data_IF_133742068995
#
_entry.id   IF_133742068995
#
_cell.length_a   1.000
_cell.length_b   1.000
_cell.length_c   1.000
_cell.angle_alpha   90.00
_cell.angle_beta   90.00
_cell.angle_gamma   90.00
#
_symmetry.space_group_name_H-M   'P 1'
#
loop_
_entity.id
_entity.type
_entity.pdbx_description
1 polymer ?
#
# COMPACT_ATOMS: atom_id res chain seq x y z
N UNK A 1 13.29 -22.70 0.41
CA UNK A 1 13.10 -21.46 -0.79
C UNK A 1 11.61 -20.94 -0.70
N UNK A 2 11.44 -19.44 -0.05
CA UNK A 2 10.07 -18.43 0.22
C UNK A 2 9.48 -18.77 -1.23
N UNK A 3 8.00 -18.92 -1.03
CA UNK A 3 7.24 -19.05 -1.75
C UNK A 3 6.74 -17.38 -2.26
N UNK A 4 5.81 -17.07 -3.95
CA UNK A 4 5.79 -15.78 -4.04
C UNK A 4 4.94 -15.04 -3.12
N UNK A 5 3.62 -15.45 -2.76
CA UNK A 5 3.15 -14.86 -1.51
C UNK A 5 3.64 -14.52 -0.35
N UNK A 6 4.77 -15.46 0.84
CA UNK A 6 5.26 -14.83 1.57
C UNK A 6 6.55 -13.46 1.17
N UNK A 7 7.42 -13.78 -0.09
CA UNK A 7 8.09 -13.25 -0.60
C UNK A 7 7.09 -11.38 -0.57
N UNK A 8 6.33 -11.56 -0.83
CA UNK A 8 5.37 -10.79 -1.58
C UNK A 8 4.85 -9.90 0.18
N UNK A 9 4.75 -10.65 1.11
CA UNK A 9 4.10 -9.98 2.25
C UNK A 9 5.82 -9.56 3.09
N UNK A 10 7.16 -10.30 2.68
CA UNK A 10 8.23 -9.83 3.22
C UNK A 10 8.19 -8.57 2.58
N UNK A 11 8.23 -8.12 1.33
CA UNK A 11 8.45 -6.63 0.84
C UNK A 11 7.81 -5.88 1.58
N UNK A 12 5.94 -6.31 1.59
CA UNK A 12 5.10 -5.33 2.37
C UNK A 12 5.91 -4.78 3.59
N UNK A 13 5.89 -5.87 4.46
CA UNK A 13 6.66 -5.36 5.69
C UNK A 13 7.98 -4.71 5.90
N UNK A 14 8.77 -4.88 4.69
CA UNK A 14 10.23 -3.90 4.53
C UNK A 14 9.57 -2.35 4.24
N UNK A 15 8.60 -2.50 3.40
CA UNK A 15 8.15 -1.63 3.22
C UNK A 15 7.75 -0.45 4.47
N UNK A 16 6.86 -1.22 5.20
CA UNK A 16 6.00 -0.34 6.26
C UNK A 16 7.13 -0.61 7.47
N UNK A 17 8.62 -0.53 7.45
CA UNK A 17 9.83 -0.66 8.47
C UNK A 17 9.88 -1.55 9.04
N UNK A 18 9.61 -3.09 8.84
CA UNK A 18 9.69 -4.27 9.52
C UNK A 18 11.28 -4.57 9.70
N UNK A 19 11.64 -4.93 10.47
CA UNK A 19 13.15 -5.42 10.97
C UNK A 19 13.76 -6.68 10.44
N UNK A 20 14.47 -7.31 9.41
CA UNK A 20 15.08 -8.43 9.52
C UNK A 20 16.01 -8.54 11.46
N UNK A 21 15.31 -9.22 12.08
CA UNK A 21 15.78 -9.44 13.25
C UNK A 21 15.21 -11.02 13.61
N UNK A 22 16.13 -12.21 14.05
CA UNK A 22 15.35 -12.74 14.52
C UNK A 22 14.70 -13.18 16.22
N UNK A 23 13.52 -12.29 16.05
CA UNK A 23 13.14 -12.22 17.33
C UNK A 23 11.16 -12.20 17.00
N UNK A 24 10.93 -13.18 18.17
CA UNK A 24 9.55 -13.54 17.64
C UNK A 24 8.30 -12.59 17.69
N UNK A 25 8.74 -11.06 18.06
CA UNK A 25 7.61 -9.54 17.65
C UNK A 25 7.65 -9.46 16.28
N UNK A 26 8.37 -9.61 15.35
CA UNK A 26 8.90 -9.17 14.11
C UNK A 26 8.38 -10.21 13.29
N UNK A 27 7.05 -9.41 12.56
CA UNK A 27 6.49 -10.15 11.38
C UNK A 27 7.12 -10.71 10.66
N UNK A 28 8.05 -10.07 10.34
CA UNK A 28 8.91 -11.05 8.86
C UNK A 28 9.40 -12.79 9.53
N UNK A 29 9.70 -12.12 11.08
CA UNK A 29 10.42 -13.20 11.13
C UNK A 29 9.09 -14.49 11.31
N UNK A 30 8.12 -14.01 11.89
CA UNK A 30 6.90 -15.18 12.18
C UNK A 30 6.62 -15.31 10.50
N UNK A 31 6.39 -14.90 9.28
CA UNK A 31 6.28 -14.97 7.79
C UNK A 31 6.91 -16.08 7.77
N UNK A 32 8.29 -15.58 8.21
CA UNK A 32 9.24 -17.15 7.73
C UNK A 32 9.42 -18.36 8.43
N UNK A 33 8.24 -18.32 8.87
CA UNK A 33 8.27 -19.74 10.23
C UNK A 33 9.23 -19.40 11.13
N UNK A 34 9.52 -18.41 11.49
CA UNK A 34 10.60 -18.29 12.82
C UNK A 34 12.31 -19.09 12.12
N UNK A 35 12.55 -19.11 10.64
CA UNK A 35 13.60 -19.32 10.19
C UNK A 35 14.78 -18.50 10.41
N UNK A 36 15.79 -18.64 11.76
CA UNK A 36 16.62 -17.66 11.82
C UNK A 36 18.06 -17.54 10.69
N UNK A 37 17.91 -18.66 9.64
CA UNK A 37 18.70 -19.26 8.57
C UNK A 37 18.25 -17.83 7.40
N UNK A 38 16.72 -18.53 7.26
CA UNK A 38 16.07 -17.38 5.97
C UNK A 38 16.79 -15.64 6.46
N UNK A 39 16.48 -15.39 7.22
CA UNK A 39 16.44 -13.95 8.22
C UNK A 39 18.69 -13.68 7.90
N UNK A 40 19.39 -14.41 8.16
CA UNK A 40 20.75 -14.30 7.68
C UNK A 40 20.74 -14.31 6.37
N UNK A 41 19.64 -14.86 5.35
CA UNK A 41 20.16 -14.86 4.08
C UNK A 41 19.51 -13.52 3.44
N UNK A 42 18.34 -13.15 3.79
CA UNK A 42 17.71 -11.76 3.85
C UNK A 42 18.46 -11.02 3.87
N UNK A 43 19.17 -10.73 5.22
CA UNK A 43 19.90 -9.87 5.32
C UNK A 43 21.07 -9.23 4.38
N UNK A 44 22.25 -11.07 3.97
CA UNK A 44 23.37 -10.50 3.03
C UNK A 44 22.86 -10.78 1.88
N UNK A 45 21.52 -10.66 1.44
CA UNK A 45 21.34 -10.28 0.34
C UNK A 45 21.38 -8.87 -0.32
N UNK A 46 22.02 -8.66 -1.52
CA UNK A 46 22.19 -7.12 -1.69
C UNK A 46 21.24 -6.09 -2.09
N UNK A 47 20.17 -7.16 -2.73
CA UNK A 47 19.03 -6.50 -3.12
C UNK A 47 17.86 -6.14 -2.27
N UNK A 48 18.09 -6.78 -1.39
CA UNK A 48 17.21 -6.55 0.09
C UNK A 48 17.65 -5.29 0.61
N UNK A 49 18.83 -5.75 0.86
CA UNK A 49 19.86 -4.62 1.01
C UNK A 49 19.45 -2.67 0.17
N UNK A 50 19.63 -2.94 -0.69
CA UNK A 50 19.24 -1.79 -1.71
C UNK A 50 17.97 -1.31 -1.49
N UNK A 51 17.13 -2.13 -1.66
CA UNK A 51 15.47 -2.11 -1.26
C UNK A 51 14.68 -1.33 0.39
N UNK A 52 15.70 -2.37 1.42
CA UNK A 52 16.06 -1.50 2.70
C UNK A 52 16.36 0.25 2.14
N UNK A 53 17.69 0.46 2.07
CA UNK A 53 18.13 1.73 1.87
C UNK A 53 16.65 2.44 1.30
N UNK A 54 16.58 2.48 -0.16
CA UNK A 54 15.82 3.17 -0.90
C UNK A 54 14.43 3.44 -0.30
N UNK A 55 13.95 2.45 0.59
CA UNK A 55 12.39 2.42 1.12
C UNK A 55 12.59 3.57 2.68
N UNK A 56 13.96 3.38 3.13
CA UNK A 56 14.40 4.29 4.12
C UNK A 56 14.05 5.54 3.73
N UNK A 57 15.06 5.78 2.40
CA UNK A 57 15.44 7.37 1.79
C UNK A 57 13.43 7.89 1.53
N UNK A 58 13.22 7.59 1.05
CA UNK A 58 11.74 7.73 0.42
C UNK A 58 10.65 7.84 1.27
N UNK A 59 10.83 6.94 2.44
CA UNK A 59 10.12 7.55 3.49
C UNK A 59 10.06 8.62 4.43
N UNK A 60 11.99 9.05 4.34
CA UNK A 60 12.57 10.07 5.27
C UNK A 60 12.27 11.16 4.51
N UNK A 61 11.74 11.73 3.17
CA UNK A 61 11.36 12.27 1.94
C UNK A 61 9.85 12.50 2.45
N UNK A 62 9.22 11.65 2.39
CA UNK A 62 8.05 11.70 2.69
C UNK A 62 7.34 11.75 4.27
N UNK A 63 7.81 11.68 5.30
CA UNK A 63 7.33 11.83 6.49
C UNK A 63 8.22 13.76 6.88
N UNK A 64 9.32 14.22 5.56
CA UNK A 64 9.84 15.68 6.26
C UNK A 64 8.84 16.38 5.19
N UNK A 65 8.30 16.31 4.47
CA UNK A 65 7.67 16.49 3.67
C UNK A 65 6.07 16.71 4.33
N UNK A 66 5.46 15.79 5.23
CA UNK A 66 4.53 15.86 6.07
C UNK A 66 4.61 16.16 7.11
N UNK A 67 5.43 16.50 7.77
CA UNK A 67 5.89 17.16 8.80
C UNK A 67 5.96 18.82 8.95
N UNK A 68 6.43 19.54 7.48
CA UNK A 68 6.31 20.56 7.50
C UNK A 68 5.19 20.97 6.50
N UNK A 69 4.02 20.60 6.02
CA UNK A 69 2.86 20.65 6.22
C UNK A 69 2.01 20.87 7.38
N UNK A 70 2.16 20.17 8.17
CA UNK A 70 1.77 20.15 9.68
C UNK A 70 2.45 21.15 10.55
N UNK A 71 3.93 21.37 10.36
CA UNK A 71 4.56 22.30 10.93
C UNK A 71 3.90 23.83 10.46
N UNK A 72 3.69 23.99 9.36
CA UNK A 72 2.78 24.90 8.95
C UNK A 72 1.68 25.50 9.83
N UNK A 73 0.95 24.06 9.77
CA UNK A 73 -0.32 24.00 10.88
C UNK A 73 -0.02 24.38 12.33
N UNK A 74 1.25 23.85 13.30
CA UNK A 74 1.61 24.09 14.33
C UNK A 74 2.38 25.27 14.85
N UNK A 75 2.18 26.35 13.72
CA UNK A 75 2.77 27.63 13.93
C UNK A 75 1.97 28.42 14.26
N UNK A 76 0.43 27.76 14.12
CA UNK A 76 -0.87 28.46 14.60
C UNK A 76 -1.02 28.28 16.13
N UNK A 77 -0.55 27.12 16.97
CA UNK A 77 -1.39 26.84 18.06
C UNK A 77 -0.02 25.77 18.78
N UNK A 78 1.42 26.25 18.27
CA UNK A 78 2.34 25.26 19.12
C UNK A 78 2.82 24.53 18.88
N UNK A 79 4.06 23.86 18.46
CA UNK A 79 4.47 22.73 17.75
C UNK A 79 4.58 21.72 18.70
N UNK A 80 3.72 20.58 18.26
CA UNK A 80 4.09 19.32 18.91
C UNK A 80 4.71 18.03 18.05
N UNK A 81 6.39 17.86 18.43
CA UNK A 81 6.86 17.31 17.91
C UNK A 81 5.97 15.96 17.55
N UNK A 82 6.38 14.78 16.57
CA UNK A 82 5.71 13.69 17.01
C UNK A 82 6.73 12.44 17.54
N UNK A 83 6.68 11.60 18.62
CA UNK A 83 7.06 10.72 19.19
C UNK A 83 7.93 9.52 18.16
N UNK A 84 8.80 8.94 18.29
CA UNK A 84 8.65 7.67 17.26
C UNK A 84 7.74 6.58 18.12
N UNK A 85 7.28 5.87 18.16
CA UNK A 85 5.77 5.54 18.58
C UNK A 85 4.66 6.03 17.35
N UNK A 86 4.93 7.31 16.94
CA UNK A 86 3.80 8.05 16.12
C UNK A 86 4.37 7.41 14.57
N UNK A 87 5.21 7.00 14.32
CA UNK A 87 6.38 6.78 12.65
C UNK A 87 5.73 5.60 11.85
N UNK A 88 4.87 4.69 12.87
CA UNK A 88 4.37 3.40 12.14
C UNK A 88 2.78 4.26 11.49
N UNK A 89 2.50 5.01 12.89
CA UNK A 89 1.07 5.90 12.12
C UNK A 89 1.26 6.41 11.52
N UNK A 90 1.88 7.59 11.07
CA UNK A 90 2.21 8.50 10.02
C UNK A 90 2.13 7.87 9.16
N UNK A 91 3.11 6.42 8.86
CA UNK A 91 3.23 6.08 7.32
C UNK A 91 1.57 5.59 6.79
N UNK A 92 1.11 4.32 7.66
CA UNK A 92 0.01 3.95 7.18
C UNK A 92 -1.36 5.33 6.94
N UNK A 93 -1.01 6.33 7.96
CA UNK A 93 -1.85 7.65 7.09
C UNK A 93 -1.30 8.50 5.98
N UNK A 94 -0.08 8.24 5.68
CA UNK A 94 0.48 8.86 4.16
C UNK A 94 0.03 7.69 3.38
N UNK A 95 0.13 7.05 3.43
CA UNK A 95 -0.35 5.49 2.52
C UNK A 95 -1.91 5.68 2.44
N UNK A 96 -2.96 5.80 3.54
CA UNK A 96 -4.26 5.77 3.20
C UNK A 96 -4.61 7.00 2.53
N UNK A 97 -4.65 8.07 2.74
CA UNK A 97 -4.43 9.36 2.05
C UNK A 97 -3.95 9.20 0.67
N UNK A 98 -2.61 8.67 0.29
CA UNK A 98 -2.66 8.61 -1.06
C UNK A 98 -3.45 7.65 -1.57
N UNK A 99 -3.60 6.74 -1.01
CA UNK A 99 -4.73 5.45 -1.56
C UNK A 99 -6.15 6.42 -1.61
N UNK A 100 -6.87 7.14 -1.28
CA UNK A 100 -7.92 7.95 -0.92
C UNK A 100 -8.19 8.42 -2.08
N UNK A 101 -6.91 9.23 -2.20
CA UNK A 101 -6.72 10.13 -3.56
C UNK A 101 -7.11 9.44 -4.98
N UNK A 102 -6.42 7.87 -5.34
CA UNK A 102 -7.06 7.48 -6.21
C UNK A 102 -8.67 6.42 -6.26
N UNK A 103 -9.26 6.33 -5.01
CA UNK A 103 -10.12 6.03 -4.52
C UNK A 103 -11.21 6.88 -5.27
N UNK A 104 -11.19 8.24 -4.60
CA UNK A 104 -11.88 9.23 -4.92
C UNK A 104 -12.01 10.42 -6.68
N UNK A 105 -11.07 9.28 -7.15
CA UNK A 105 -11.40 9.37 -8.93
C UNK A 105 -11.99 8.79 -9.43
N UNK A 106 -11.89 7.29 -8.75
CA UNK A 106 -12.59 6.09 -9.74
C UNK A 106 -13.89 6.84 -8.91
N UNK A 107 -14.60 6.94 -7.47
CA UNK A 107 -15.90 7.01 -7.17
C UNK A 107 -16.32 8.38 -7.70
N UNK A 108 -15.74 9.52 -8.00
CA UNK A 108 -16.02 10.53 -8.60
C UNK A 108 -16.60 10.63 -10.26
N UNK A 109 -15.45 9.38 -11.04
CA UNK A 109 -16.33 9.12 -11.69
C UNK A 109 -16.79 8.36 -12.33
N UNK A 110 -17.93 6.98 -11.63
CA UNK A 110 -17.91 6.12 -11.49
C UNK A 110 -19.94 7.07 -10.91
N UNK A 111 -19.99 7.59 -10.05
CA UNK A 111 -21.30 9.04 -9.64
C UNK A 111 -21.52 9.91 -11.03
N UNK A 112 -20.76 10.07 -11.78
CA UNK A 112 -20.87 10.97 -12.67
C UNK A 112 -21.33 10.28 -13.88
N UNK A 113 -21.36 8.60 -14.31
CA UNK A 113 -21.63 7.87 -14.99
C UNK A 113 -23.32 7.73 -14.58
N UNK A 114 -23.60 7.77 -13.29
CA UNK A 114 -24.86 7.53 -12.40
C UNK A 114 -24.64 5.60 -11.91
N UNK A 115 -23.31 5.32 -11.68
CA UNK A 115 -22.67 4.38 -11.67
C UNK A 115 -22.85 3.91 -9.61
N UNK A 116 -23.65 3.75 -9.00
CA UNK A 116 -23.56 3.36 -7.55
C UNK A 116 -22.43 1.84 -7.56
N UNK A 117 -21.63 2.51 -6.54
CA UNK A 117 -20.05 1.79 -6.16
C UNK A 117 -19.67 1.67 -4.45
N UNK A 118 -19.48 0.33 -4.35
CA UNK A 118 -19.44 0.27 -2.90
C UNK A 118 -18.01 0.08 -2.99
N UNK A 119 -16.99 0.94 -1.89
CA UNK A 119 -15.38 0.79 -1.62
C UNK A 119 -15.81 -0.41 -0.70
N UNK A 120 -14.68 -1.18 -0.75
CA UNK A 120 -14.20 -2.22 0.07
C UNK A 120 -12.76 -2.80 -0.21
N UNK A 121 -12.30 -2.35 1.04
CA UNK A 121 -10.63 -2.24 1.12
C UNK A 121 -9.58 -1.59 0.30
N UNK A 122 -9.26 -2.58 -0.56
CA UNK A 122 -8.28 -2.00 -1.64
C UNK A 122 -8.90 -2.31 -3.30
N UNK A 123 -10.38 -2.51 -2.60
CA UNK A 123 -11.37 -2.22 -4.46
C UNK A 123 -12.47 -1.74 -4.34
N UNK A 124 -13.06 -2.09 -4.87
CA UNK A 124 -14.38 -1.33 -5.12
C UNK A 124 -15.74 -2.65 -6.09
N UNK A 125 -16.63 -2.41 -5.08
CA UNK A 125 -18.00 -3.30 -6.35
C UNK A 125 -18.48 -2.36 -7.15
N UNK A 126 -19.12 -2.56 -8.71
CA UNK A 126 -19.90 -1.96 -8.93
C UNK A 126 -21.01 -2.91 -9.47
N UNK A 127 -22.28 -2.39 -10.35
CA UNK A 127 -23.56 -3.81 -10.76
C UNK A 127 -23.42 -4.09 -12.09
N UNK A 128 -22.20 -3.08 -12.77
CA UNK A 128 -22.09 -3.37 -14.34
C UNK A 128 -20.58 -3.18 -14.49
N UNK A 129 -19.86 -3.81 -15.69
CA UNK A 129 -18.67 -3.74 -16.26
C UNK A 129 -17.53 -2.50 -16.18
N UNK A 130 -17.14 -1.66 -16.06
CA UNK A 130 -16.59 -0.63 -16.55
C UNK A 130 -15.03 -0.82 -17.15
N UNK A 131 -14.83 0.11 -18.10
CA UNK A 131 -13.92 0.63 -18.62
C UNK A 131 -12.62 0.61 -18.28
N UNK A 132 -11.85 -0.52 -17.59
CA UNK A 132 -10.77 -0.89 -17.28
C UNK A 132 -9.57 0.51 -17.60
N UNK A 133 -9.68 0.41 -18.94
CA UNK A 133 -8.39 1.56 -19.48
C UNK A 133 -8.60 2.86 -19.46
N UNK A 134 -9.63 3.30 -19.73
CA UNK A 134 -10.39 4.64 -19.33
C UNK A 134 -10.40 4.97 -17.76
N UNK A 135 -10.45 4.03 -16.95
CA UNK A 135 -10.61 4.42 -15.64
C UNK A 135 -8.90 4.68 -15.24
N UNK A 136 -8.06 3.69 -15.57
CA UNK A 136 -6.60 3.75 -15.48
C UNK A 136 -6.10 5.01 -16.05
N UNK A 137 -6.37 5.26 -17.18
CA UNK A 137 -5.71 6.31 -17.44
C UNK A 137 -6.56 7.84 -17.08
N UNK A 138 -7.68 7.65 -16.58
CA UNK A 138 -8.38 8.77 -15.82
C UNK A 138 -7.60 9.24 -14.30
N UNK A 139 -7.44 8.19 -13.56
CA UNK A 139 -6.22 7.50 -12.31
C UNK A 139 -4.95 8.37 -12.39
N UNK A 140 -4.68 7.97 -14.21
CA UNK A 140 -2.91 8.68 -14.43
C UNK A 140 -3.08 10.15 -14.38
N UNK A 141 -3.98 10.43 -15.09
CA UNK A 141 -4.20 11.82 -15.29
C UNK A 141 -4.27 12.82 -14.70
N UNK A 142 -5.47 12.16 -13.60
CA UNK A 142 -5.49 12.99 -11.83
C UNK A 142 -4.90 12.89 -10.56
N UNK A 143 -3.88 11.92 -10.98
CA UNK A 143 -3.29 11.66 -9.42
C UNK A 143 -1.74 11.36 -9.91
N UNK A 144 -1.07 10.97 -10.98
CA UNK A 144 0.36 10.80 -11.33
C UNK A 144 0.13 9.10 -11.34
N UNK A 145 -0.35 8.36 -10.30
CA UNK A 145 -0.48 6.97 -10.17
C UNK A 145 -1.03 6.14 -11.07
N UNK A 146 -0.01 5.64 -11.49
CA UNK A 146 -0.59 4.20 -12.45
C UNK A 146 -0.61 2.94 -11.73
N UNK A 147 -2.40 2.42 -12.19
CA UNK A 147 -2.70 1.40 -11.40
C UNK A 147 -2.89 0.31 -12.55
N UNK A 148 -3.48 -0.63 -11.85
CA UNK A 148 -4.24 -2.26 -12.85
C UNK A 148 -5.33 -2.55 -11.76
N UNK A 149 -6.89 -2.27 -13.06
CA UNK A 149 -7.50 -2.66 -12.44
C UNK A 149 -8.19 -4.21 -12.57
N UNK A 150 -8.19 -5.06 -11.86
CA UNK A 150 -8.59 -6.75 -12.11
C UNK A 150 -10.47 -6.94 -11.94
N UNK A 151 -11.15 -7.25 -12.34
CA UNK A 151 -12.28 -7.84 -12.31
C UNK A 151 -12.52 -8.91 -11.62
N UNK A 152 -13.57 -9.47 -10.91
CA UNK A 152 -13.80 -10.86 -10.48
C UNK A 152 -15.29 -10.61 -10.66
N UNK A 153 -16.15 -11.45 -11.27
CA UNK A 153 -17.48 -11.15 -11.16
C UNK A 153 -17.76 -12.40 -9.85
N UNK A 154 -18.53 -11.95 -9.10
CA UNK A 154 -19.06 -12.41 -7.87
C UNK A 154 -20.63 -12.95 -8.46
N UNK A 155 -20.55 -14.52 -9.16
CA UNK A 155 -22.06 -14.93 -9.50
C UNK A 155 -22.19 -15.31 -8.06
N UNK A 156 -23.99 -15.65 -7.41
CA UNK A 156 -24.33 -15.92 -6.33
C UNK A 156 -23.80 -17.14 -5.46
N UNK A 157 -23.98 -17.68 -4.83
CA UNK A 157 -23.33 -18.13 -3.53
C UNK A 157 -22.89 -19.74 -4.50
N UNK A 158 -21.53 -19.82 -4.90
CA UNK A 158 -21.03 -20.70 -5.40
C UNK A 158 -19.89 -20.66 -6.04
N UNK A 159 -19.48 -20.01 -7.20
CA UNK A 159 -18.67 -20.14 -8.06
C UNK A 159 -17.54 -18.86 -7.98
N UNK A 160 -16.18 -19.02 -7.97
CA UNK A 160 -15.36 -17.63 -8.18
C UNK A 160 -14.80 -18.29 -9.55
N UNK A 161 -14.91 -17.67 -10.78
CA UNK A 161 -14.26 -17.56 -11.85
C UNK A 161 -13.03 -16.87 -12.02
N UNK A 162 -12.04 -16.87 -11.48
CA UNK A 162 -11.10 -16.09 -12.81
C UNK A 162 -10.93 -16.22 -14.03
N UNK A 163 -11.55 -14.75 -14.50
CA UNK A 163 -10.92 -14.65 -16.40
C UNK A 163 -9.68 -14.42 -16.23
N UNK A 164 -8.89 -14.80 -16.36
CA UNK A 164 -7.53 -14.53 -17.22
C UNK A 164 -7.58 -13.97 -18.38
N UNK A 165 -7.73 -12.49 -19.02
CA UNK A 165 -7.85 -11.84 -19.76
C UNK A 165 -6.19 -11.96 -20.39
N UNK A 166 -6.43 -12.60 -21.35
CA UNK A 166 -5.34 -12.29 -22.62
C UNK A 166 -5.10 -11.40 -23.50
#
# INVERSE_FOLDING_TARGET
MIDLATAKKVVIALFFGGQLVPHPKQRIFQLLGYDVVAIGRLKADPEVTALRRDVKAMWNILLRAERAMNGLSAMRGGAVVPTPERIGSQRSAIYNRLERLVVDVIESALERDGIFCVLIHDGFMVPRRIDHQAMEQLVLEKTGFRIRLTETFMQGPGDEVELLAA
#
